data_IF_974270123317
#
_entry.id   IF_974270123317
#
_cell.length_a   1.000
_cell.length_b   1.000
_cell.length_c   1.000
_cell.angle_alpha   90.00
_cell.angle_beta   90.00
_cell.angle_gamma   90.00
#
_symmetry.space_group_name_H-M   'P 1'
#
loop_
_entity.id
_entity.type
_entity.pdbx_description
1 polymer ?
#
# COMPACT_ATOMS: atom_id res chain seq x y z
N UNK A 1 94.91 -7.20 6.34
CA UNK A 1 95.00 -5.86 5.40
C UNK A 1 93.95 -5.96 4.71
N UNK A 2 92.46 -5.88 5.12
CA UNK A 2 92.14 -4.66 6.15
C UNK A 2 91.69 -3.65 5.18
N UNK A 3 90.66 -3.27 5.55
CA UNK A 3 89.47 -2.53 6.05
C UNK A 3 88.21 -2.24 5.34
N UNK A 4 86.97 -2.04 6.62
CA UNK A 4 86.02 -1.56 6.57
C UNK A 4 84.92 -0.81 5.66
N UNK A 5 83.85 -1.00 5.34
CA UNK A 5 82.94 0.13 5.67
C UNK A 5 81.18 -0.07 5.47
N UNK A 6 80.64 -0.52 6.32
CA UNK A 6 79.40 -0.49 6.82
C UNK A 6 78.41 0.49 6.20
N UNK A 7 77.58 0.52 5.44
CA UNK A 7 76.54 1.71 5.51
C UNK A 7 75.07 0.80 5.68
N UNK A 8 75.12 0.44 6.70
CA UNK A 8 73.38 0.28 7.14
C UNK A 8 72.79 1.73 7.26
N UNK A 9 72.17 2.24 6.83
CA UNK A 9 71.34 3.53 6.81
C UNK A 9 69.76 2.83 7.76
N UNK A 10 70.50 3.32 9.12
CA UNK A 10 69.18 2.66 10.22
C UNK A 10 68.25 3.57 9.89
N UNK A 11 67.09 3.15 9.57
CA UNK A 11 65.77 3.85 9.84
C UNK A 11 65.44 4.21 11.62
N UNK A 12 66.00 4.95 12.05
CA UNK A 12 66.04 5.49 13.46
C UNK A 12 64.45 5.52 13.67
N UNK A 13 63.80 4.01 14.28
CA UNK A 13 62.44 4.32 14.70
C UNK A 13 62.67 4.73 16.69
N UNK A 14 62.59 6.30 16.27
CA UNK A 14 62.86 6.94 17.81
C UNK A 14 62.08 7.96 17.86
N UNK A 15 60.79 7.68 18.62
CA UNK A 15 59.82 8.58 18.50
C UNK A 15 58.73 8.79 18.28
N UNK A 16 58.21 7.90 18.74
CA UNK A 16 56.33 7.63 18.82
C UNK A 16 56.08 7.60 20.33
N UNK A 17 55.77 9.58 20.47
CA UNK A 17 55.27 9.09 22.04
C UNK A 17 54.10 8.25 22.17
N UNK A 18 53.73 7.98 23.17
CA UNK A 18 52.46 7.10 23.62
C UNK A 18 51.17 8.13 23.44
N UNK A 19 51.34 9.36 23.32
CA UNK A 19 49.97 10.24 23.32
C UNK A 19 49.79 10.72 22.01
N UNK A 20 50.80 10.17 21.02
CA UNK A 20 50.78 10.15 19.30
C UNK A 20 49.91 8.83 19.21
N UNK A 21 50.10 7.37 19.91
CA UNK A 21 49.40 6.55 19.77
C UNK A 21 48.06 6.30 19.96
N UNK A 22 47.89 7.47 21.09
CA UNK A 22 46.62 8.09 21.84
C UNK A 22 45.59 8.22 20.71
N UNK A 23 45.79 9.26 20.00
CA UNK A 23 45.41 9.87 19.10
C UNK A 23 45.08 9.60 18.13
N UNK A 24 46.29 9.01 17.32
CA UNK A 24 45.60 8.07 15.90
C UNK A 24 44.57 6.74 16.79
N UNK A 25 44.67 6.23 17.90
CA UNK A 25 43.16 5.42 17.89
C UNK A 25 42.27 5.91 17.93
N UNK A 26 41.99 7.04 18.59
CA UNK A 26 40.98 7.84 18.83
C UNK A 26 40.35 8.83 17.77
N UNK A 27 41.00 9.01 16.03
CA UNK A 27 40.49 9.22 15.44
C UNK A 27 39.95 7.76 14.49
N UNK A 28 40.52 6.90 14.79
CA UNK A 28 40.78 5.60 13.95
C UNK A 28 38.86 5.58 15.01
N UNK A 29 38.80 5.06 15.92
CA UNK A 29 37.21 5.31 16.48
C UNK A 29 36.46 5.71 16.34
N UNK A 30 36.55 6.71 16.40
CA UNK A 30 35.93 7.94 15.98
C UNK A 30 34.91 8.01 14.56
N UNK A 31 36.43 7.67 13.57
CA UNK A 31 35.96 7.52 12.01
C UNK A 31 34.92 6.26 11.74
N UNK A 32 35.59 5.20 12.85
CA UNK A 32 34.83 4.19 12.78
C UNK A 32 32.89 4.10 13.45
N UNK A 33 33.45 4.97 14.22
CA UNK A 33 31.60 4.71 15.03
C UNK A 33 30.50 6.14 13.72
N UNK A 34 31.29 7.08 13.78
CA UNK A 34 30.57 7.94 11.91
C UNK A 34 30.63 7.13 11.23
N UNK A 35 31.20 6.34 10.47
CA UNK A 35 30.87 5.37 9.38
C UNK A 35 29.70 4.57 9.64
N UNK A 36 29.69 3.97 10.75
CA UNK A 36 28.88 2.58 11.58
C UNK A 36 27.26 3.47 11.10
N UNK A 37 27.42 4.83 11.97
CA UNK A 37 26.41 5.55 12.18
C UNK A 37 25.39 6.12 11.15
N UNK A 38 26.56 6.29 9.71
CA UNK A 38 26.02 7.03 8.59
C UNK A 38 25.65 5.64 8.03
N UNK A 39 26.09 4.67 7.87
CA UNK A 39 25.58 3.09 6.65
C UNK A 39 24.54 3.06 7.74
N UNK A 40 24.32 2.93 8.91
CA UNK A 40 23.23 2.32 9.38
C UNK A 40 21.46 3.13 9.43
N UNK A 41 21.84 4.53 9.17
CA UNK A 41 20.64 5.67 9.04
C UNK A 41 20.46 5.99 7.75
N UNK A 42 21.10 4.96 6.58
CA UNK A 42 21.45 5.22 5.37
C UNK A 42 20.75 3.73 4.53
N UNK A 43 20.73 3.13 5.63
CA UNK A 43 19.90 1.67 5.18
C UNK A 43 18.60 1.26 6.03
N UNK A 44 18.46 1.94 7.12
CA UNK A 44 16.67 2.11 7.62
C UNK A 44 16.22 2.96 6.62
N UNK A 45 16.68 4.21 6.24
CA UNK A 45 15.28 5.49 5.62
C UNK A 45 15.67 4.24 4.67
N UNK A 46 15.94 3.88 3.48
CA UNK A 46 15.98 2.91 2.04
C UNK A 46 15.14 2.17 1.97
N UNK A 47 15.07 1.45 3.54
CA UNK A 47 14.33 0.41 3.91
C UNK A 47 12.36 1.15 3.51
N UNK A 48 12.73 1.74 4.84
CA UNK A 48 11.46 2.35 5.05
C UNK A 48 10.79 2.87 3.93
N UNK A 49 11.49 4.18 3.27
CA UNK A 49 10.84 4.44 1.95
C UNK A 49 10.03 3.76 1.10
N UNK A 50 11.32 2.51 1.27
CA UNK A 50 10.47 0.98 -0.13
C UNK A 50 9.01 0.38 0.31
N UNK A 51 9.36 0.47 1.52
CA UNK A 51 8.09 -0.24 2.28
C UNK A 51 6.70 0.57 2.42
N UNK A 52 6.66 2.06 2.71
CA UNK A 52 5.78 2.77 2.58
C UNK A 52 5.04 3.29 1.44
N UNK A 53 5.81 3.23 0.02
CA UNK A 53 5.77 3.28 -1.04
C UNK A 53 5.26 1.50 -1.42
N UNK A 54 5.30 0.74 -1.49
CA UNK A 54 4.51 -0.88 -1.70
C UNK A 54 3.26 -0.83 -1.15
N UNK A 55 3.31 0.02 0.53
CA UNK A 55 2.17 -0.34 0.79
C UNK A 55 0.93 1.02 0.55
N UNK A 56 1.50 2.34 0.03
CA UNK A 56 0.42 3.18 -0.61
C UNK A 56 -0.07 2.43 -2.27
N UNK A 57 0.55 1.90 -2.72
CA UNK A 57 0.26 1.50 -4.42
C UNK A 57 -0.14 0.33 -3.83
N UNK A 58 -0.12 -0.89 -2.80
CA UNK A 58 -1.40 -2.05 -2.74
C UNK A 58 -2.65 -1.55 -2.27
N UNK A 59 -2.36 0.48 -1.36
CA UNK A 59 -3.85 0.83 -0.45
C UNK A 59 -4.63 0.88 -2.32
N UNK A 60 -3.65 1.69 -3.00
CA UNK A 60 -4.38 2.13 -4.40
C UNK A 60 -5.57 0.83 -5.14
N UNK A 61 -4.18 -0.38 -5.09
CA UNK A 61 -5.11 -0.98 -6.13
C UNK A 61 -6.09 -1.86 -5.47
N UNK A 62 -6.22 -1.97 -4.12
CA UNK A 62 -7.04 -2.57 -3.27
C UNK A 62 -8.52 -1.66 -3.59
N UNK A 63 -8.35 -0.09 -3.36
CA UNK A 63 -9.40 0.77 -3.46
C UNK A 63 -10.29 0.80 -5.13
N UNK A 64 -9.00 0.32 -5.98
CA UNK A 64 -9.91 0.51 -7.54
C UNK A 64 -10.68 -0.70 -7.67
N UNK A 65 -10.00 -1.41 -7.14
CA UNK A 65 -10.75 -3.27 -7.34
C UNK A 65 -12.02 -3.29 -6.74
N UNK A 66 -11.83 -2.14 -5.26
CA UNK A 66 -13.33 -2.40 -4.61
C UNK A 66 -14.03 -1.23 -5.63
N UNK A 67 -13.92 -0.18 -6.07
CA UNK A 67 -14.76 0.74 -6.71
C UNK A 67 -14.97 0.18 -8.27
N UNK A 68 -14.41 -0.75 -8.87
CA UNK A 68 -14.74 -2.25 -9.98
C UNK A 68 -15.73 -2.76 -10.01
N UNK A 69 -15.47 -3.47 -8.58
CA UNK A 69 -16.53 -5.12 -8.23
C UNK A 69 -17.53 -4.14 -7.58
N UNK A 70 -17.70 -2.69 -7.21
CA UNK A 70 -18.67 -2.43 -6.93
C UNK A 70 -19.45 -1.89 -8.03
N UNK A 71 -19.10 -1.26 -8.96
CA UNK A 71 -20.25 -1.09 -10.27
C UNK A 71 -20.58 -1.82 -11.14
N UNK A 72 -19.76 -3.30 -11.22
CA UNK A 72 -20.11 -4.52 -11.41
C UNK A 72 -21.39 -5.00 -10.59
N UNK A 73 -21.24 -4.79 -9.22
CA UNK A 73 -22.37 -5.40 -8.37
C UNK A 73 -23.92 -4.28 -8.58
N UNK A 74 -23.66 -3.04 -8.83
CA UNK A 74 -24.77 -2.19 -9.07
C UNK A 74 -25.59 -2.34 -10.29
N UNK A 75 -24.40 -2.64 -10.91
CA UNK A 75 -25.00 -3.15 -12.59
C UNK A 75 -25.82 -4.08 -12.48
N UNK A 76 -25.37 -5.40 -11.62
CA UNK A 76 -25.80 -6.86 -12.15
C UNK A 76 -27.37 -6.63 -10.94
N UNK A 77 -27.29 -5.89 -9.70
CA UNK A 77 -28.36 -5.59 -9.08
C UNK A 77 -29.48 -4.84 -9.99
N UNK A 78 -29.04 -3.96 -10.80
CA UNK A 78 -29.93 -3.16 -11.78
C UNK A 78 -30.25 -4.08 -12.78
N UNK A 79 -30.25 -5.28 -13.47
CA UNK A 79 -30.08 -5.86 -14.46
C UNK A 79 -31.62 -7.23 -13.63
N UNK A 80 -31.23 -6.92 -12.29
CA UNK A 80 -32.80 -7.72 -11.67
C UNK A 80 -33.78 -6.87 -11.53
N UNK A 81 -33.70 -5.36 -11.05
CA UNK A 81 -34.49 -4.75 -10.48
C UNK A 81 -35.03 -3.61 -11.55
N UNK A 82 -34.22 -3.27 -12.48
CA UNK A 82 -35.00 -2.72 -14.04
C UNK A 82 -35.62 -3.49 -14.64
N UNK A 83 -34.81 -4.97 -14.86
CA UNK A 83 -36.15 -6.09 -15.48
C UNK A 83 -36.63 -6.67 -14.83
N UNK A 84 -36.44 -8.14 -14.09
CA UNK A 84 -37.43 -8.79 -13.61
C UNK A 84 -38.22 -7.95 -12.89
N UNK A 85 -37.86 -7.17 -11.62
CA UNK A 85 -39.02 -6.85 -10.55
C UNK A 85 -39.63 -6.00 -11.42
N UNK A 86 -39.19 -4.55 -12.33
CA UNK A 86 -40.27 -3.91 -13.18
C UNK A 86 -41.04 -4.17 -14.19
N UNK A 87 -40.52 -6.46 -14.87
CA UNK A 87 -41.54 -6.25 -15.46
C UNK A 87 -42.47 -7.33 -14.70
N UNK A 88 -42.43 -8.08 -13.43
CA UNK A 88 -43.08 -8.30 -12.69
C UNK A 88 -44.03 -7.71 -11.86
N UNK A 89 -43.59 -6.27 -12.09
CA UNK A 89 -44.84 -5.24 -11.24
C UNK A 89 -45.81 -4.38 -12.91
N UNK A 90 -45.16 -5.00 -13.97
CA UNK A 90 -45.84 -4.42 -15.26
C UNK A 90 -47.27 -5.45 -15.35
N UNK A 91 -48.38 -4.71 -15.07
CA UNK A 91 -49.84 -5.28 -15.33
C UNK A 91 -49.92 -5.66 -16.94
N UNK A 92 -49.86 -4.75 -17.80
CA UNK A 92 -49.50 -4.97 -19.32
C UNK A 92 -48.07 -5.81 -20.13
N UNK A 93 -47.40 -6.66 -18.99
CA UNK A 93 -46.36 -7.43 -19.58
C UNK A 93 -46.88 -8.80 -20.04
N UNK A 94 -46.28 -8.79 -21.52
CA UNK A 94 -46.78 -10.19 -22.26
C UNK A 94 -46.31 -11.62 -21.90
N UNK A 95 -45.59 -11.11 -20.80
CA UNK A 95 -44.87 -12.29 -20.35
C UNK A 95 -45.75 -13.16 -19.35
N UNK A 96 -45.90 -14.96 -19.58
CA UNK A 96 -47.19 -15.50 -18.77
C UNK A 96 -46.47 -15.57 -17.47
N UNK A 97 -46.97 -15.22 -16.14
CA UNK A 97 -46.21 -15.07 -15.12
C UNK A 97 -47.26 -16.01 -14.01
N UNK A 98 -46.28 -17.20 -13.60
CA UNK A 98 -47.64 -18.22 -12.70
C UNK A 98 -47.79 -17.35 -11.63
N UNK A 99 -49.21 -17.48 -11.34
CA UNK A 99 -50.04 -16.99 -10.23
C UNK A 99 -49.64 -16.74 -8.94
N UNK A 100 -48.86 -17.95 -8.37
CA UNK A 100 -47.93 -17.82 -7.17
C UNK A 100 -46.68 -17.15 -7.22
N UNK A 101 -45.91 -17.13 -8.07
CA UNK A 101 -45.09 -15.76 -8.54
C UNK A 101 -45.57 -14.44 -8.57
N UNK A 102 -46.65 -14.19 -9.49
CA UNK A 102 -47.09 -12.76 -9.37
C UNK A 102 -47.73 -12.33 -7.67
N UNK A 103 -47.95 -13.24 -6.93
CA UNK A 103 -48.45 -12.99 -5.59
C UNK A 103 -46.93 -12.82 -3.93
N UNK A 104 -45.92 -13.58 -4.66
CA UNK A 104 -45.09 -13.93 -4.06
C UNK A 104 -43.56 -12.81 -4.45
N UNK A 105 -43.42 -12.11 -5.83
CA UNK A 105 -42.30 -11.25 -6.32
C UNK A 105 -41.45 -10.99 -5.31
N UNK A 106 -41.89 -10.53 -3.73
CA UNK A 106 -41.39 -9.47 -2.86
C UNK A 106 -40.83 -10.54 -1.94
N UNK A 107 -40.95 -11.89 -1.54
CA UNK A 107 -40.53 -13.07 -1.28
C UNK A 107 -39.26 -13.05 -2.00
N UNK A 108 -38.97 -13.03 -3.43
CA UNK A 108 -37.80 -13.68 -4.14
C UNK A 108 -37.18 -12.63 -4.22
N UNK A 109 -37.32 -11.21 -4.18
CA UNK A 109 -36.33 -10.38 -4.36
C UNK A 109 -36.27 -9.54 -2.95
N UNK A 110 -36.95 -9.48 -1.80
CA UNK A 110 -36.43 -9.07 -0.77
C UNK A 110 -36.48 -7.34 -0.88
N UNK A 111 -35.58 -6.83 0.01
CA UNK A 111 -35.38 -5.22 0.17
C UNK A 111 -34.29 -5.27 -1.18
N UNK A 112 -34.10 -6.21 -2.18
CA UNK A 112 -33.34 -6.05 -3.44
C UNK A 112 -33.40 -4.12 -4.36
N UNK A 113 -34.41 -3.63 -4.35
CA UNK A 113 -34.42 -2.70 -4.78
C UNK A 113 -33.89 -1.35 -4.05
N UNK A 114 -34.29 -1.72 -2.68
CA UNK A 114 -33.64 -0.73 -1.66
C UNK A 114 -32.40 -0.63 -1.53
N UNK A 115 -31.41 -2.09 -2.00
CA UNK A 115 -30.07 -2.13 -1.53
C UNK A 115 -29.54 -1.75 -2.80
N UNK A 116 -30.33 -2.03 -4.16
CA UNK A 116 -29.88 -0.88 -5.39
C UNK A 116 -29.62 0.54 -5.22
N UNK A 117 -30.82 0.89 -5.13
CA UNK A 117 -30.50 2.11 -4.72
C UNK A 117 -29.85 2.73 -3.58
N UNK A 118 -29.74 2.24 -2.58
CA UNK A 118 -28.61 2.95 -2.00
C UNK A 118 -27.46 2.74 -2.33
N UNK A 119 -26.62 1.51 -2.90
CA UNK A 119 -25.61 1.49 -3.11
C UNK A 119 -25.47 1.84 -4.99
N UNK A 120 -26.15 2.01 -5.66
CA UNK A 120 -26.07 3.00 -6.89
C UNK A 120 -25.88 4.63 -6.52
N UNK A 121 -26.91 5.35 -5.68
CA UNK A 121 -27.15 7.03 -5.19
C UNK A 121 -26.27 6.66 -4.47
N UNK A 122 -26.21 6.39 -3.28
CA UNK A 122 -24.76 7.24 -2.51
C UNK A 122 -23.66 6.19 -2.48
N UNK A 123 -23.52 5.35 -2.10
CA UNK A 123 -22.64 3.83 -1.65
C UNK A 123 -21.80 3.91 -2.93
N UNK A 124 -21.68 3.94 -4.26
CA UNK A 124 -20.62 3.69 -5.06
C UNK A 124 -19.95 5.20 -5.53
N UNK A 125 -20.44 6.17 -5.10
CA UNK A 125 -20.42 7.16 -5.85
C UNK A 125 -19.26 7.93 -4.63
N UNK A 126 -20.07 7.45 -3.67
CA UNK A 126 -18.75 7.64 -2.03
C UNK A 126 -17.18 6.90 -2.02
N UNK A 127 -17.41 5.81 -2.82
CA UNK A 127 -16.34 4.96 -3.14
C UNK A 127 -15.67 5.30 -4.13
N UNK A 128 -15.82 6.38 -5.18
CA UNK A 128 -15.39 6.49 -6.06
C UNK A 128 -14.44 7.65 -6.25
N UNK A 129 -14.92 8.55 -4.88
CA UNK A 129 -14.04 9.41 -4.42
C UNK A 129 -13.10 9.02 -3.62
N UNK A 130 -13.13 8.01 -3.52
CA UNK A 130 -11.74 7.50 -2.11
C UNK A 130 -10.76 6.73 -3.47
N UNK A 131 -10.81 6.84 -4.33
CA UNK A 131 -9.93 6.73 -5.59
C UNK A 131 -8.95 8.10 -5.38
N UNK A 132 -9.47 9.15 -4.78
CA UNK A 132 -9.12 10.61 -5.00
C UNK A 132 -8.28 10.79 -3.68
N UNK A 133 -9.42 10.17 -2.70
CA UNK A 133 -9.20 11.32 -1.33
C UNK A 133 -9.42 9.44 0.08
N UNK A 134 -8.00 8.55 -0.33
CA UNK A 134 -8.49 7.11 0.30
C UNK A 134 -8.72 7.44 1.52
N UNK A 135 -8.25 8.57 2.29
CA UNK A 135 -8.91 8.48 4.09
C UNK A 135 -9.89 8.58 4.53
N UNK A 136 -11.15 9.18 3.05
CA UNK A 136 -12.13 9.06 3.03
C UNK A 136 -13.49 7.58 3.39
N UNK A 137 -12.46 6.25 2.95
CA UNK A 137 -12.59 5.30 2.91
C UNK A 137 -13.42 4.10 4.41
N UNK A 138 -12.56 4.96 5.17
CA UNK A 138 -12.57 4.45 6.28
C UNK A 138 -14.10 5.03 7.09
N UNK A 139 -14.28 5.99 7.25
CA UNK A 139 -15.89 6.93 7.45
C UNK A 139 -17.53 6.36 6.81
N UNK A 140 -16.80 5.99 5.83
CA UNK A 140 -18.21 5.31 4.92
C UNK A 140 -19.23 4.51 5.96
#
# INVERSE_FOLDING_TARGET
>A
DDTQGQRSSNLSLEGATSADLAEIEQIVKERMEQHSEKQSKLSVSDATECEEDTAIQKREYVIRELVETERDYVRDLRLVAEGYIALMRDPDCDVPMPETLQARYKMVFCNLEAIYEWHRDFFLKALERCIQHPEELGPL
#
